data_IF_593468348511
#
_entry.id   IF_593468348511
#
_cell.length_a   1.000
_cell.length_b   1.000
_cell.length_c   1.000
_cell.angle_alpha   90.00
_cell.angle_beta   90.00
_cell.angle_gamma   90.00
#
_symmetry.space_group_name_H-M   'P 1'
#
loop_
_entity.id
_entity.type
_entity.pdbx_description
1 polymer ?
#
# COMPACT_ATOMS: atom_id res chain seq x y z
N UNK A 1 12.39 7.49 44.57
CA UNK A 1 11.19 7.39 43.41
C UNK A 1 10.44 6.72 44.52
N UNK A 2 9.28 6.70 45.00
CA UNK A 2 7.88 6.59 45.30
C UNK A 2 7.18 5.52 44.22
N UNK A 3 6.48 4.40 45.22
CA UNK A 3 6.17 3.47 43.96
C UNK A 3 4.84 4.29 43.18
N UNK A 4 4.40 5.02 43.60
CA UNK A 4 3.74 5.89 42.87
C UNK A 4 4.35 6.38 41.56
N UNK A 5 5.38 7.44 41.43
CA UNK A 5 5.85 7.95 40.39
C UNK A 5 6.69 6.56 39.99
N UNK A 6 6.68 5.53 39.98
CA UNK A 6 7.15 4.39 38.86
C UNK A 6 5.95 3.55 38.71
N UNK A 7 4.97 4.31 39.16
CA UNK A 7 3.70 3.45 38.11
C UNK A 7 2.60 4.79 37.35
N UNK A 8 3.22 6.01 38.08
CA UNK A 8 3.23 7.15 36.69
C UNK A 8 3.71 7.28 36.04
N UNK A 9 5.29 6.55 35.89
CA UNK A 9 6.06 6.54 34.84
C UNK A 9 5.58 5.60 34.21
N UNK A 10 5.07 4.78 34.37
CA UNK A 10 4.90 3.25 33.90
C UNK A 10 3.67 3.67 33.11
N UNK A 11 2.66 4.48 33.12
CA UNK A 11 1.55 4.69 32.59
C UNK A 11 1.55 5.71 31.76
N UNK A 12 2.49 6.71 31.64
CA UNK A 12 2.87 7.71 30.94
C UNK A 12 3.37 6.93 29.59
N UNK A 13 4.34 5.76 29.89
CA UNK A 13 4.81 4.70 28.41
C UNK A 13 3.67 3.99 28.08
N UNK A 14 2.64 4.59 28.26
CA UNK A 14 1.31 3.44 27.59
C UNK A 14 0.94 3.59 26.62
N UNK A 15 0.68 5.16 26.94
CA UNK A 15 -0.82 5.49 25.42
C UNK A 15 0.42 6.37 24.70
N UNK A 16 1.16 5.18 23.61
CA UNK A 16 1.81 6.30 22.17
C UNK A 16 0.65 6.00 21.11
N UNK A 17 0.77 6.99 20.15
CA UNK A 17 0.05 7.70 19.13
C UNK A 17 0.84 7.46 17.72
N UNK A 18 0.45 7.46 16.79
CA UNK A 18 0.61 7.45 15.38
C UNK A 18 -0.06 8.39 14.52
N UNK A 19 1.17 9.06 13.30
CA UNK A 19 0.80 9.62 12.28
C UNK A 19 1.10 8.55 11.10
N UNK A 20 0.18 8.10 10.83
CA UNK A 20 0.98 7.43 9.27
C UNK A 20 0.83 7.91 8.00
N UNK A 21 1.65 8.24 7.11
CA UNK A 21 1.49 9.13 6.24
C UNK A 21 1.92 8.30 4.76
N UNK A 22 0.68 7.83 3.98
CA UNK A 22 0.94 7.23 2.76
C UNK A 22 1.13 8.28 1.04
N UNK A 23 2.57 8.19 0.93
CA UNK A 23 2.94 9.21 -0.26
C UNK A 23 3.26 8.24 -1.28
N UNK A 24 2.47 8.13 -2.03
CA UNK A 24 3.26 6.93 -3.44
C UNK A 24 3.87 7.93 -4.14
N UNK A 25 4.50 6.73 -4.73
CA UNK A 25 5.60 6.96 -6.17
C UNK A 25 6.87 6.93 -5.51
N UNK A 26 7.44 7.27 -4.46
CA UNK A 26 8.59 6.85 -3.74
C UNK A 26 9.74 6.32 -4.24
N UNK A 27 10.64 6.00 -5.22
CA UNK A 27 10.83 4.73 -5.45
C UNK A 27 12.10 4.91 -4.74
N UNK A 28 12.13 3.47 -3.63
CA UNK A 28 13.38 3.31 -3.30
C UNK A 28 14.79 3.69 -4.08
N UNK A 29 14.94 3.42 -5.34
CA UNK A 29 15.94 3.68 -6.40
C UNK A 29 16.40 4.96 -6.23
N UNK A 30 15.27 5.34 -6.11
CA UNK A 30 15.48 7.26 -6.31
C UNK A 30 15.37 8.08 -5.36
N UNK A 31 15.43 7.68 -3.80
CA UNK A 31 14.99 8.28 -2.57
C UNK A 31 16.24 9.17 -2.40
N UNK A 32 17.61 8.63 -2.76
CA UNK A 32 18.73 9.22 -2.38
C UNK A 32 18.73 10.57 -3.21
N UNK A 33 18.02 10.92 -3.90
CA UNK A 33 17.62 12.12 -4.83
C UNK A 33 17.16 12.90 -3.71
N UNK A 34 16.11 12.63 -2.85
CA UNK A 34 15.39 13.60 -2.10
C UNK A 34 15.94 13.57 -0.49
N UNK A 35 16.22 12.45 -0.30
CA UNK A 35 17.06 12.78 1.45
C UNK A 35 17.44 13.45 1.91
N UNK A 36 18.89 14.17 1.33
CA UNK A 36 19.00 16.01 1.81
C UNK A 36 18.05 16.70 1.83
N UNK A 37 16.81 16.87 1.33
CA UNK A 37 16.03 17.44 1.92
C UNK A 37 16.08 17.68 3.49
N UNK A 38 15.36 18.89 3.91
CA UNK A 38 15.33 18.64 5.39
C UNK A 38 14.62 17.79 5.95
N UNK A 39 12.92 18.24 5.46
CA UNK A 39 11.91 17.34 5.83
C UNK A 39 12.35 15.87 6.16
N UNK A 40 13.05 15.28 4.83
CA UNK A 40 13.29 13.92 4.62
C UNK A 40 14.66 13.47 5.79
N UNK A 41 15.47 14.22 5.57
CA UNK A 41 16.76 13.97 6.27
C UNK A 41 17.23 13.62 7.52
N UNK A 42 16.29 14.10 8.47
CA UNK A 42 15.61 13.61 10.04
C UNK A 42 15.54 12.17 10.18
N UNK A 43 15.05 11.82 9.20
CA UNK A 43 15.03 10.24 9.11
C UNK A 43 16.12 9.37 9.34
N UNK A 44 17.18 10.31 7.84
CA UNK A 44 18.67 9.36 8.11
C UNK A 44 19.33 9.54 9.80
N UNK A 45 19.41 10.32 9.53
CA UNK A 45 19.71 11.44 10.90
C UNK A 45 18.84 11.23 12.69
N UNK A 46 18.20 10.83 12.86
CA UNK A 46 17.35 10.71 14.02
C UNK A 46 16.32 9.99 13.92
N UNK A 47 15.98 8.99 12.92
CA UNK A 47 15.07 8.09 12.53
C UNK A 47 15.54 6.51 12.03
N UNK A 48 14.18 6.06 11.63
CA UNK A 48 14.54 4.57 10.37
C UNK A 48 14.07 5.03 9.45
N UNK A 49 15.01 4.56 8.59
CA UNK A 49 14.63 4.73 7.15
C UNK A 49 15.23 3.42 6.66
N UNK A 50 14.20 3.14 5.28
CA UNK A 50 14.40 1.86 4.23
C UNK A 50 14.18 2.30 3.10
N UNK A 51 14.98 2.21 2.15
CA UNK A 51 14.62 1.92 0.65
C UNK A 51 14.15 1.37 0.00
N UNK A 52 13.88 -0.34 0.41
CA UNK A 52 13.49 -1.68 0.04
C UNK A 52 12.42 -1.40 0.98
N UNK A 53 11.28 -1.19 0.59
CA UNK A 53 9.88 -1.83 0.57
C UNK A 53 9.18 -2.80 -0.48
N UNK A 54 8.91 -3.69 -0.45
CA UNK A 54 8.47 -4.67 -1.22
C UNK A 54 7.04 -4.09 -1.21
N UNK A 55 6.78 -4.20 -2.17
CA UNK A 55 5.29 -4.05 -3.14
C UNK A 55 4.87 -5.05 -3.02
N UNK A 56 3.54 -5.54 -3.26
CA UNK A 56 2.52 -6.68 -3.57
C UNK A 56 2.45 -6.09 -5.70
N UNK A 57 2.09 -7.36 -5.94
CA UNK A 57 2.04 -7.34 -7.72
C UNK A 57 0.23 -7.26 -7.53
N UNK A 58 -0.54 -6.49 -8.51
CA UNK A 58 0.25 -5.58 -9.56
C UNK A 58 0.69 -4.31 -8.78
N UNK A 59 2.24 -4.01 -8.62
CA UNK A 59 2.78 -2.25 -8.36
C UNK A 59 1.60 -1.19 -8.03
N UNK A 60 0.77 -0.90 -8.22
CA UNK A 60 -0.26 -0.48 -8.16
C UNK A 60 -0.93 0.44 -7.33
N UNK A 61 -1.57 1.54 -6.76
CA UNK A 61 -1.35 2.11 -5.88
C UNK A 61 -2.26 1.73 -5.09
N UNK A 62 -3.38 1.32 -5.48
CA UNK A 62 -4.53 0.25 -4.39
C UNK A 62 -4.80 -0.71 -4.19
N UNK A 63 -3.69 -1.85 -4.58
CA UNK A 63 -3.82 -3.01 -4.24
C UNK A 63 -2.66 -2.77 -3.37
N UNK A 64 -1.87 -1.98 -3.40
CA UNK A 64 -0.57 -2.04 -2.22
C UNK A 64 -0.95 -1.23 -1.29
N UNK A 65 -1.78 0.16 -1.51
CA UNK A 65 -2.05 0.47 -0.21
C UNK A 65 -3.26 -0.14 0.80
N UNK A 66 -4.26 -1.08 0.04
CA UNK A 66 -4.39 -1.74 0.39
C UNK A 66 -4.21 -3.06 1.60
N UNK A 67 -3.13 -3.56 0.68
CA UNK A 67 -2.70 -4.49 1.44
C UNK A 67 -1.68 -3.82 2.72
N UNK A 68 -0.57 -2.44 2.75
CA UNK A 68 -0.51 -1.88 4.01
C UNK A 68 -1.65 -1.48 4.97
N UNK A 69 -2.95 -1.37 4.60
CA UNK A 69 -3.83 -0.82 5.78
C UNK A 69 -4.76 -2.25 6.17
N UNK A 70 -4.49 -3.33 5.35
CA UNK A 70 -5.42 -4.56 5.74
C UNK A 70 -4.40 -5.38 6.84
N UNK A 71 -3.09 -5.83 6.12
CA UNK A 71 -2.17 -6.48 6.10
C UNK A 71 -1.82 -7.95 5.99
N UNK A 72 -2.99 -8.17 4.59
CA UNK A 72 -2.90 -9.06 3.82
C UNK A 72 -2.75 -8.85 2.54
N UNK A 73 -2.62 -9.81 1.84
CA UNK A 73 -2.01 -10.08 0.26
C UNK A 73 -3.21 -9.78 -0.86
N UNK A 74 -3.69 -9.19 -1.93
CA UNK A 74 -4.22 -8.94 -2.93
C UNK A 74 -4.78 -10.39 -3.24
N UNK A 75 -4.65 -11.39 -2.92
CA UNK A 75 -5.42 -12.84 -3.20
C UNK A 75 -6.25 -13.29 -2.03
N UNK A 76 -6.44 -12.25 -0.69
CA UNK A 76 -7.26 -12.33 0.06
C UNK A 76 -7.80 -11.20 0.49
N UNK A 77 -7.68 -10.09 0.17
CA UNK A 77 -8.60 -8.88 0.62
C UNK A 77 -9.03 -8.56 -0.72
N UNK A 78 -8.84 -9.35 -2.34
CA UNK A 78 -9.75 -8.70 -3.55
C UNK A 78 -9.44 -7.89 -4.34
N UNK A 79 -8.68 -7.16 -3.68
CA UNK A 79 -8.17 -5.58 -4.59
C UNK A 79 -6.99 -6.07 -5.14
N UNK A 80 -7.37 -6.48 -6.52
CA UNK A 80 -6.45 -6.75 -7.88
C UNK A 80 -5.90 -5.65 -8.80
N UNK A 81 -6.19 -4.51 -8.80
CA UNK A 81 -6.07 -3.86 -9.93
C UNK A 81 -7.06 -2.00 -9.28
N UNK A 82 -6.36 -1.46 -10.38
CA UNK A 82 -7.39 0.37 -9.72
C UNK A 82 -8.57 0.10 -10.25
N UNK A 83 -8.98 -0.47 -11.60
CA UNK A 83 -10.04 -1.24 -12.11
C UNK A 83 -10.33 -2.36 -11.85
N UNK A 84 -11.59 -3.17 -11.91
CA UNK A 84 -11.35 -4.64 -11.78
C UNK A 84 -13.00 -4.75 -12.29
N UNK A 85 -13.03 -5.83 -13.00
CA UNK A 85 -14.84 -6.73 -13.05
C UNK A 85 -15.17 -7.88 -12.43
N UNK A 86 -16.14 -7.77 -11.92
CA UNK A 86 -16.34 -9.11 -11.08
C UNK A 86 -17.51 -10.08 -12.27
N UNK A 87 -16.20 -11.01 -12.84
CA UNK A 87 -16.67 -11.71 -14.28
C UNK A 87 -18.41 -12.81 -13.70
N UNK A 88 -18.67 -12.91 -12.27
CA UNK A 88 -19.08 -13.59 -12.40
C UNK A 88 -21.00 -12.68 -12.40
N UNK A 89 -21.22 -11.24 -11.77
CA UNK A 89 -21.85 -10.70 -11.69
C UNK A 89 -22.34 -9.70 -12.75
N UNK A 90 -20.59 -9.37 -13.54
CA UNK A 90 -20.98 -8.44 -14.56
C UNK A 90 -20.45 -6.86 -13.62
N UNK A 91 -20.20 -6.73 -12.49
CA UNK A 91 -20.28 -5.60 -11.58
C UNK A 91 -18.70 -4.93 -12.03
N UNK A 92 -18.53 -3.96 -12.12
CA UNK A 92 -17.21 -3.15 -11.92
C UNK A 92 -17.25 -2.29 -11.32
N UNK A 93 -15.53 -2.38 -10.77
CA UNK A 93 -15.25 -1.33 -9.91
C UNK A 93 -14.75 -0.50 -10.15
N UNK A 94 -14.27 1.02 -10.28
CA UNK A 94 -13.92 1.94 -10.82
C UNK A 94 -13.21 2.67 -9.85
N UNK A 95 -12.09 2.79 -9.24
CA UNK A 95 -11.83 3.55 -8.56
C UNK A 95 -11.30 4.96 -8.18
N UNK A 96 -11.78 5.43 -9.68
CA UNK A 96 -11.76 7.00 -9.99
C UNK A 96 -13.32 7.31 -9.84
N UNK A 97 -14.27 7.30 -10.04
CA UNK A 97 -15.35 7.97 -9.90
C UNK A 97 -16.18 7.78 -8.77
N UNK A 98 -16.10 9.23 -8.35
CA UNK A 98 -17.13 9.29 -6.96
C UNK A 98 -18.08 8.52 -6.78
N UNK A 99 -18.87 8.06 -7.99
CA UNK A 99 -20.03 7.86 -7.51
C UNK A 99 -21.01 6.25 -7.72
N UNK A 100 -20.14 5.02 -7.34
CA UNK A 100 -21.15 3.97 -7.01
C UNK A 100 -20.40 2.82 -6.46
N UNK A 101 -19.65 2.28 -7.35
CA UNK A 101 -18.98 0.81 -7.13
C UNK A 101 -17.76 1.04 -5.92
N UNK A 102 -17.08 1.77 -5.38
CA UNK A 102 -16.00 2.07 -5.01
C UNK A 102 -16.64 2.31 -3.23
N UNK A 103 -17.84 2.94 -3.10
CA UNK A 103 -18.57 2.66 -2.26
C UNK A 103 -18.85 1.64 -1.59
N UNK A 104 -19.72 0.37 -2.19
CA UNK A 104 -20.39 -0.98 -1.77
C UNK A 104 -19.12 -1.73 -1.06
N UNK A 105 -19.68 -2.20 -0.18
CA UNK A 105 -19.02 -2.30 0.99
C UNK A 105 -18.24 -4.21 0.96
N UNK A 106 -18.95 -4.66 -0.50
CA UNK A 106 -19.23 -6.15 -0.72
C UNK A 106 -17.40 -6.09 -1.42
N UNK A 107 -16.66 -4.96 -1.97
CA UNK A 107 -15.49 -4.82 -2.20
C UNK A 107 -14.26 -4.98 -1.48
N UNK A 108 -15.21 -5.08 0.03
CA UNK A 108 -13.93 -4.88 1.09
C UNK A 108 -14.21 -5.48 1.93
N UNK A 109 -13.56 -6.58 1.69
CA UNK A 109 -13.66 -7.91 2.51
C UNK A 109 -13.23 -8.70 3.86
N UNK A 110 -12.32 -7.34 4.27
CA UNK A 110 -11.51 -7.03 5.13
C UNK A 110 -10.86 -5.92 5.69
N UNK A 111 -10.99 -5.91 7.23
CA UNK A 111 -10.79 -4.48 8.03
C UNK A 111 -9.84 -3.98 7.48
N UNK A 112 -9.79 -2.68 7.56
CA UNK A 112 -8.34 -1.64 7.43
C UNK A 112 -7.50 -1.95 8.53
N UNK A 113 -6.76 -0.83 8.71
CA UNK A 113 -6.29 -0.57 10.00
C UNK A 113 -7.23 0.63 10.96
N UNK A 114 -7.57 1.16 10.12
CA UNK A 114 -8.43 2.47 11.01
C UNK A 114 -10.04 1.44 11.31
N UNK A 115 -10.27 0.71 10.88
CA UNK A 115 -11.36 0.13 11.30
C UNK A 115 -11.24 -0.89 12.38
N UNK A 116 -10.05 -2.09 12.20
CA UNK A 116 -9.83 -3.06 13.49
C UNK A 116 -8.80 -2.26 14.29
N UNK A 117 -8.58 -0.57 14.53
CA UNK A 117 -8.30 0.36 15.47
C UNK A 117 -9.40 0.69 16.30
N UNK A 118 -10.39 1.33 15.22
CA UNK A 118 -11.86 1.70 15.90
C UNK A 118 -12.60 0.70 16.58
N UNK A 119 -12.24 -0.41 16.49
CA UNK A 119 -12.78 -1.69 16.70
C UNK A 119 -12.25 -1.74 18.56
N UNK A 120 -11.21 -1.50 18.25
CA UNK A 120 -10.36 -2.14 19.73
C UNK A 120 -10.43 -0.24 20.39
N UNK A 121 -11.23 0.41 20.02
CA UNK A 121 -11.66 1.43 20.90
C UNK A 121 -10.59 2.77 20.43
N UNK A 122 -9.49 2.62 19.90
CA UNK A 122 -8.69 3.36 19.68
C UNK A 122 -9.36 4.52 18.85
N UNK A 123 -9.12 6.00 19.42
CA UNK A 123 -9.18 6.89 18.09
C UNK A 123 -8.81 7.36 16.74
N UNK A 124 -9.40 7.20 15.96
CA UNK A 124 -8.62 7.32 14.54
C UNK A 124 -9.09 8.90 13.75
N UNK A 125 -8.39 9.50 13.05
CA UNK A 125 -8.37 10.43 12.25
C UNK A 125 -8.25 10.18 10.64
N UNK A 126 -8.83 10.08 9.52
CA UNK A 126 -8.12 10.00 8.43
C UNK A 126 -8.36 11.12 7.86
N UNK A 127 -7.12 11.22 6.65
CA UNK A 127 -7.36 12.91 6.13
C UNK A 127 -7.11 12.11 4.58
N UNK A 128 -7.60 12.75 3.19
CA UNK A 128 -7.67 12.24 1.83
C UNK A 128 -8.11 11.12 1.31
N UNK A 129 -8.27 9.93 2.55
CA UNK A 129 -8.34 8.57 2.00
C UNK A 129 -9.41 8.85 1.09
N UNK A 130 -10.24 7.89 -0.33
CA UNK A 130 -11.27 8.02 -0.87
C UNK A 130 -11.93 6.78 0.03
N UNK A 131 -11.23 6.24 0.56
CA UNK A 131 -12.03 4.84 2.11
C UNK A 131 -13.19 5.82 2.97
N UNK A 132 -12.67 6.94 2.58
CA UNK A 132 -13.78 8.12 3.68
C UNK A 132 -15.29 7.60 2.96
N UNK A 133 -15.41 7.56 2.23
CA UNK A 133 -17.25 7.40 1.46
C UNK A 133 -17.58 6.35 1.34
N UNK A 134 -16.60 5.46 1.83
CA UNK A 134 -17.57 4.00 2.26
C UNK A 134 -18.10 3.70 3.61
N UNK A 135 -19.33 3.22 3.53
CA UNK A 135 -19.77 2.71 4.73
C UNK A 135 -19.33 2.27 5.64
N UNK A 136 -18.26 2.30 6.52
CA UNK A 136 -18.40 1.62 7.32
C UNK A 136 -18.37 0.91 9.15
N UNK A 137 -18.90 0.17 9.24
CA UNK A 137 -19.46 0.17 10.72
C UNK A 137 -18.42 -0.78 11.84
N UNK A 138 -17.66 -0.16 12.53
CA UNK A 138 -17.64 1.19 13.15
C UNK A 138 -17.17 1.97 11.93
N UNK A 139 -17.15 3.77 12.04
CA UNK A 139 -16.82 4.28 11.35
C UNK A 139 -15.62 4.95 11.94
N UNK A 140 -14.34 5.56 11.60
CA UNK A 140 -13.61 6.41 11.74
C UNK A 140 -14.00 7.81 12.62
N UNK A 141 -13.30 8.36 13.92
CA UNK A 141 -14.07 9.51 14.48
C UNK A 141 -13.81 10.53 13.75
N UNK A 142 -12.86 10.41 12.83
CA UNK A 142 -12.76 11.31 12.24
C UNK A 142 -12.11 11.32 10.61
N UNK A 143 -13.23 11.36 9.70
CA UNK A 143 -13.14 11.06 8.29
C UNK A 143 -12.92 12.79 7.12
N UNK A 144 -12.03 12.98 6.96
CA UNK A 144 -11.75 13.77 5.88
C UNK A 144 -11.96 13.33 4.91
N UNK A 145 -12.47 13.13 3.38
CA UNK A 145 -12.61 12.51 1.73
C UNK A 145 -11.47 13.39 0.70
N UNK A 146 -10.96 13.25 0.25
CA UNK A 146 -10.24 13.75 -0.79
C UNK A 146 -11.00 15.22 -1.26
N UNK A 147 -10.44 16.10 -1.60
CA UNK A 147 -11.26 17.23 -1.85
C UNK A 147 -11.13 17.98 -3.37
N UNK A 148 -12.24 18.95 -3.76
CA UNK A 148 -12.22 18.95 -5.45
C UNK A 148 -11.50 20.31 -5.30
N UNK A 149 -10.89 21.20 -4.51
CA UNK A 149 -10.36 22.53 -3.82
C UNK A 149 -8.93 22.56 -4.39
N UNK A 150 -8.18 21.33 -4.81
CA UNK A 150 -6.91 21.00 -4.84
C UNK A 150 -6.30 21.11 -3.27
N UNK A 151 -6.76 21.53 -2.25
CA UNK A 151 -5.86 21.20 -1.23
C UNK A 151 -5.49 19.83 -0.57
N UNK A 152 -4.55 19.87 -0.41
CA UNK A 152 -3.51 18.59 0.06
C UNK A 152 -2.91 18.45 1.82
N UNK A 153 -2.45 17.41 2.13
CA UNK A 153 -1.67 17.48 3.39
C UNK A 153 -0.27 18.66 2.89
N UNK A 154 -0.08 18.70 1.70
CA UNK A 154 1.49 19.28 1.62
C UNK A 154 1.16 20.60 2.05
N UNK A 155 0.14 21.30 2.12
CA UNK A 155 -0.69 22.86 2.39
C UNK A 155 -0.28 22.85 3.82
N UNK A 156 0.08 24.06 3.58
CA UNK A 156 0.53 24.60 5.74
C UNK A 156 -0.04 24.55 6.29
N UNK A 157 -1.78 24.76 5.56
CA UNK A 157 -2.73 24.74 6.28
C UNK A 157 -3.48 23.37 7.00
N UNK A 158 -3.07 22.46 6.06
CA UNK A 158 -3.67 21.26 6.22
C UNK A 158 -2.24 20.83 7.17
N UNK A 159 -1.30 20.30 6.87
CA UNK A 159 -0.58 20.18 7.71
C UNK A 159 -0.82 20.20 9.03
N UNK A 160 -1.22 21.57 9.38
CA UNK A 160 -1.44 22.39 11.21
C UNK A 160 -2.37 21.70 11.15
N UNK A 161 -3.84 21.38 10.56
CA UNK A 161 -4.95 20.68 11.01
C UNK A 161 -4.62 19.05 11.05
N UNK A 162 -3.99 18.52 10.51
CA UNK A 162 -3.11 17.18 10.65
C UNK A 162 -2.27 17.00 12.33
N UNK A 163 -1.78 17.82 12.31
CA UNK A 163 -0.64 18.44 13.71
C UNK A 163 -1.76 18.61 14.79
N UNK A 164 -2.85 19.47 14.74
CA UNK A 164 -3.62 19.41 16.21
C UNK A 164 -4.58 18.15 15.87
N UNK A 165 -4.90 17.37 15.14
CA UNK A 165 -5.34 16.06 15.01
C UNK A 165 -5.09 14.92 16.11
N UNK A 166 -3.81 14.80 15.97
CA UNK A 166 -2.73 14.48 17.08
C UNK A 166 -2.99 14.38 18.75
N UNK A 167 -3.44 15.99 18.95
CA UNK A 167 -3.59 15.92 20.17
C UNK A 167 -4.87 15.26 20.84
N UNK A 168 -6.10 14.64 19.96
CA UNK A 168 -7.40 14.32 20.20
C UNK A 168 -7.25 12.82 19.76
N UNK A 169 -6.82 11.71 18.56
CA UNK A 169 -6.65 10.91 17.57
C UNK A 169 -5.13 9.89 18.05
N UNK A 170 -5.53 8.33 18.05
CA UNK A 170 -4.67 7.78 18.92
C UNK A 170 -3.79 7.61 17.42
N UNK A 171 -4.74 7.19 16.66
CA UNK A 171 -4.12 6.96 15.31
C UNK A 171 -4.73 7.94 13.97
N UNK A 172 -3.61 8.78 13.48
CA UNK A 172 -3.83 9.42 12.61
C UNK A 172 -3.49 9.08 11.29
N UNK A 173 -4.03 9.20 9.85
CA UNK A 173 -3.89 8.70 8.41
C UNK A 173 -3.93 9.60 7.77
N UNK A 174 -3.01 9.62 6.87
CA UNK A 174 -3.06 10.84 6.38
C UNK A 174 -2.68 10.60 4.26
N UNK A 175 -3.28 10.17 3.30
CA UNK A 175 -3.03 9.91 2.37
C UNK A 175 -2.50 10.84 1.18
N UNK A 176 -1.22 10.59 0.63
CA UNK A 176 -1.28 11.92 -0.35
C UNK A 176 -0.40 11.60 -1.69
N UNK A 177 -1.41 11.48 -2.59
CA UNK A 177 -0.91 10.94 -4.17
C UNK A 177 -0.49 11.83 -5.02
N UNK A 178 -0.38 13.30 -4.51
CA UNK A 178 -0.18 14.58 -5.07
C UNK A 178 1.37 14.01 -5.54
N UNK A 179 2.63 13.92 -4.95
CA UNK A 179 3.67 13.62 -5.04
C UNK A 179 3.80 12.78 -6.61
N UNK A 180 3.00 11.82 -6.32
CA UNK A 180 3.40 10.59 -7.61
C UNK A 180 2.75 11.57 -8.54
N UNK A 181 1.60 12.28 -8.41
CA UNK A 181 1.07 12.80 -9.97
C UNK A 181 2.01 13.60 -10.66
N UNK A 182 2.69 13.96 -9.82
CA UNK A 182 3.74 14.91 -10.00
C UNK A 182 5.32 14.43 -10.53
N UNK A 183 5.31 12.74 -9.96
CA UNK A 183 6.62 12.14 -10.71
C UNK A 183 5.92 11.39 -12.08
N UNK A 184 4.59 11.45 -11.49
CA UNK A 184 4.31 10.53 -13.39
C UNK A 184 4.13 11.55 -14.42
N UNK A 185 3.90 12.96 -14.49
CA UNK A 185 4.54 13.67 -14.88
C UNK A 185 5.81 14.12 -15.71
N UNK A 186 6.86 14.23 -14.64
CA UNK A 186 8.01 14.49 -14.97
C UNK A 186 9.16 13.57 -14.96
N UNK A 187 8.44 12.03 -14.65
CA UNK A 187 9.62 11.39 -14.94
C UNK A 187 10.25 11.46 -12.96
N UNK A 188 10.65 10.01 -12.37
CA UNK A 188 11.65 9.64 -11.42
C UNK A 188 12.97 10.09 -11.91
N UNK A 189 13.64 10.21 -12.45
CA UNK A 189 15.03 10.66 -12.58
C UNK A 189 15.06 12.28 -13.54
N UNK A 190 13.95 12.42 -13.34
CA UNK A 190 13.93 14.07 -13.66
C UNK A 190 14.68 15.22 -13.31
N UNK A 191 15.53 16.18 -13.89
CA UNK A 191 16.53 16.88 -13.22
C UNK A 191 16.36 17.83 -11.95
N UNK A 192 14.82 18.52 -12.23
CA UNK A 192 14.40 18.96 -11.29
C UNK A 192 13.34 18.58 -10.38
N UNK A 193 13.96 16.80 -10.14
CA UNK A 193 12.84 16.64 -9.18
C UNK A 193 12.73 17.28 -7.64
N UNK A 194 14.34 17.36 -7.32
CA UNK A 194 14.21 18.47 -5.76
C UNK A 194 13.54 19.45 -5.97
N UNK A 195 13.15 20.20 -7.21
CA UNK A 195 12.84 21.34 -6.66
C UNK A 195 11.25 21.31 -7.33
N UNK A 196 10.97 20.31 -7.48
CA UNK A 196 9.45 19.91 -8.06
C UNK A 196 8.38 20.63 -7.43
N UNK A 197 6.88 21.06 -6.95
CA UNK A 197 6.63 22.05 -6.57
C UNK A 197 5.75 21.75 -5.12
N UNK A 198 5.33 19.99 -5.63
CA UNK A 198 5.06 19.38 -4.38
C UNK A 198 5.78 18.46 -3.66
N UNK A 199 6.96 17.98 -4.16
CA UNK A 199 7.98 17.77 -3.53
C UNK A 199 8.63 18.51 -2.27
N UNK A 200 8.90 19.85 -2.74
CA UNK A 200 9.13 21.05 -1.62
C UNK A 200 7.93 21.48 -0.95
N UNK A 201 6.90 21.29 -1.15
CA UNK A 201 5.56 21.16 -0.20
C UNK A 201 5.41 20.17 0.72
N UNK A 202 5.78 18.94 0.10
CA UNK A 202 6.10 17.69 0.90
C UNK A 202 6.71 18.22 2.02
N UNK A 203 7.77 18.02 1.55
CA UNK A 203 9.08 17.66 2.56
C UNK A 203 8.95 19.30 3.63
N UNK A 204 8.04 20.39 3.56
CA UNK A 204 7.78 21.04 4.50
C UNK A 204 7.07 20.42 5.44
N UNK A 205 5.67 20.14 5.24
CA UNK A 205 4.69 19.36 5.93
C UNK A 205 5.33 18.22 6.80
N UNK A 206 6.63 17.28 6.14
CA UNK A 206 7.33 17.07 6.93
C UNK A 206 8.31 17.28 8.24
N UNK A 207 8.43 18.48 7.85
CA UNK A 207 9.05 19.22 8.88
C UNK A 207 8.21 19.95 9.94
N UNK A 208 6.76 20.01 9.44
CA UNK A 208 6.09 20.77 10.60
C UNK A 208 5.40 19.57 11.68
N UNK A 209 5.59 18.10 10.97
CA UNK A 209 5.11 17.07 11.56
C UNK A 209 6.47 16.11 12.30
N UNK A 210 7.46 16.53 12.03
CA UNK A 210 8.74 16.18 12.84
C UNK A 210 9.03 16.52 14.17
N UNK A 211 8.93 18.42 13.80
CA UNK A 211 9.15 19.28 14.88
C UNK A 211 7.96 18.58 16.09
N UNK A 212 6.83 18.58 15.84
CA UNK A 212 6.00 17.89 16.89
C UNK A 212 6.19 16.62 17.32
N UNK A 213 6.75 15.86 16.99
CA UNK A 213 7.35 14.47 17.27
C UNK A 213 8.51 14.44 17.75
N UNK A 214 9.17 15.72 18.12
CA UNK A 214 10.62 16.16 18.71
C UNK A 214 10.03 16.39 20.43
N UNK A 215 9.26 16.95 20.20
CA UNK A 215 8.63 17.76 21.68
C UNK A 215 7.34 17.00 22.34
N UNK A 216 7.72 15.70 21.81
CA UNK A 216 6.22 14.75 22.50
C UNK A 216 6.94 13.35 22.20
N UNK A 217 6.57 13.22 23.60
CA UNK A 217 7.18 11.24 24.41
C UNK A 217 6.36 10.40 23.58
N UNK A 218 4.79 10.94 23.54
CA UNK A 218 3.89 10.02 23.10
C UNK A 218 3.40 9.62 21.32
N UNK A 219 4.11 10.51 20.45
CA UNK A 219 3.96 10.82 19.28
C UNK A 219 5.07 10.18 18.27
N UNK A 220 4.43 9.12 17.23
CA UNK A 220 5.51 9.00 16.16
C UNK A 220 5.03 8.79 15.20
N UNK A 221 6.16 9.28 14.17
CA UNK A 221 5.55 9.22 12.37
C UNK A 221 5.99 7.98 11.67
N UNK A 222 5.03 7.66 11.07
CA UNK A 222 5.69 7.00 9.55
C UNK A 222 5.05 7.39 8.46
N UNK A 223 6.06 7.47 7.65
CA UNK A 223 5.99 7.85 6.24
C UNK A 223 6.28 6.61 5.21
N UNK A 224 5.53 6.14 4.34
CA UNK A 224 5.99 4.89 3.67
C UNK A 224 5.20 5.59 2.00
N UNK A 225 6.24 5.05 1.17
CA UNK A 225 5.63 4.62 0.20
C UNK A 225 5.55 3.63 -0.65
N UNK A 226 4.60 2.56 -0.94
CA UNK A 226 4.32 1.43 -1.20
C UNK A 226 4.80 0.97 -2.38
N UNK A 227 4.95 1.85 -3.20
CA UNK A 227 5.40 1.33 -4.80
C UNK A 227 6.18 2.38 -5.25
N UNK A 228 7.56 2.05 -6.32
CA UNK A 228 8.15 3.38 -6.98
C UNK A 228 7.24 3.52 -8.45
N UNK A 229 8.29 4.10 -9.15
CA UNK A 229 8.06 4.77 -10.50
C UNK A 229 8.95 4.04 -12.02
N UNK A 230 8.32 3.81 -12.75
CA UNK A 230 9.43 3.99 -13.83
C UNK A 230 9.56 4.38 -15.08
N UNK A 231 10.13 5.39 -15.57
CA UNK A 231 9.74 6.53 -17.03
C UNK A 231 9.46 5.34 -18.12
N UNK A 232 8.30 5.90 -19.07
CA UNK A 232 8.10 4.50 -20.51
C UNK A 232 8.19 5.80 -21.58
N UNK A 233 9.45 5.47 -21.42
CA UNK A 233 9.49 5.97 -23.61
C UNK A 233 8.38 5.92 -24.33
N UNK A 234 7.58 7.07 -25.05
CA UNK A 234 6.67 7.33 -25.97
C UNK A 234 6.96 6.04 -26.86
N UNK A 235 7.86 5.58 -27.63
CA UNK A 235 8.41 4.26 -28.54
C UNK A 235 8.46 2.96 -27.88
N UNK A 236 8.05 2.73 -26.87
CA UNK A 236 8.15 1.98 -25.92
C UNK A 236 6.44 1.65 -25.85
N UNK A 237 5.27 1.96 -25.70
CA UNK A 237 3.82 1.51 -25.73
C UNK A 237 3.66 0.76 -26.95
N UNK A 238 2.78 -0.12 -26.42
CA UNK A 238 2.44 -1.21 -27.24
C UNK A 238 0.66 -1.43 -27.35
N UNK A 239 -0.01 -0.80 -28.83
CA UNK A 239 -1.12 -1.45 -28.87
C UNK A 239 -1.30 -2.57 -28.57
N UNK A 240 -2.17 -2.83 -27.71
CA UNK A 240 -3.15 -4.80 -27.97
C UNK A 240 -3.31 -5.00 -28.91
N UNK A 241 -4.00 -3.88 -29.52
CA UNK A 241 -5.46 -4.66 -31.30
C UNK A 241 -4.31 -4.68 -32.30
N UNK A 242 -2.88 -4.50 -32.47
CA UNK A 242 -1.96 -4.96 -33.36
C UNK A 242 -1.36 -6.23 -33.02
N UNK A 243 -1.44 -6.67 -32.27
CA UNK A 243 -0.89 -8.13 -32.15
C UNK A 243 -2.21 -9.44 -31.53
N UNK A 244 -3.56 -8.85 -31.09
CA UNK A 244 -4.52 -10.09 -31.30
C UNK A 244 -5.63 -9.41 -31.57
N UNK A 245 -6.74 -10.11 -32.75
CA UNK A 245 -7.79 -9.67 -32.90
C UNK A 245 -8.98 -9.16 -32.14
N UNK A 246 -9.27 -8.14 -31.87
CA UNK A 246 -10.21 -7.53 -30.18
C UNK A 246 -11.38 -8.55 -30.62
N UNK A 247 -12.46 -8.95 -31.65
CA UNK A 247 -13.08 -9.89 -31.54
C UNK A 247 -12.68 -11.23 -30.83
N UNK A 248 -12.01 -11.16 -30.25
CA UNK A 248 -11.27 -12.33 -29.60
C UNK A 248 -11.77 -11.95 -28.37
N UNK A 249 -11.43 -11.21 -27.66
CA UNK A 249 -11.54 -10.33 -26.57
C UNK A 249 -12.42 -9.74 -25.84
N UNK A 250 -13.53 -10.74 -24.95
CA UNK A 250 -14.53 -9.98 -24.34
C UNK A 250 -14.32 -8.47 -23.75
N UNK A 251 -13.26 -8.55 -22.88
CA UNK A 251 -12.87 -7.29 -22.13
C UNK A 251 -11.67 -6.97 -21.37
N UNK A 252 -11.48 -5.98 -22.03
CA UNK A 252 -9.43 -5.55 -21.80
C UNK A 252 -10.10 -4.41 -20.28
N UNK A 253 -8.82 -4.65 -19.34
CA UNK A 253 -9.10 -3.51 -17.98
C UNK A 253 -7.79 -3.20 -17.84
N UNK A 254 -7.05 -1.76 -17.41
CA UNK A 254 -6.20 -1.50 -16.57
C UNK A 254 -5.14 -0.89 -18.04
N UNK A 255 -4.35 -0.26 -18.28
CA UNK A 255 -3.60 -0.02 -18.92
C UNK A 255 -2.14 0.13 -18.13
N UNK A 256 -1.09 0.58 -19.00
CA UNK A 256 0.19 0.88 -18.52
C UNK A 256 1.11 -0.48 -18.05
N UNK A 257 1.86 -0.68 -17.70
CA UNK A 257 2.61 -1.91 -16.86
C UNK A 257 1.65 -3.70 -16.85
N UNK A 258 0.20 -3.22 -16.26
CA UNK A 258 -0.67 -4.35 -16.35
C UNK A 258 -1.55 -4.28 -17.18
N UNK A 259 -2.36 -5.25 -18.16
CA UNK A 259 -3.34 -5.42 -18.78
C UNK A 259 -3.86 -6.79 -18.44
N UNK A 260 -5.31 -6.46 -17.97
CA UNK A 260 -6.17 -7.78 -17.68
C UNK A 260 -7.05 -8.13 -19.13
N UNK A 261 -6.98 -9.48 -19.27
CA UNK A 261 -7.71 -9.71 -20.44
C UNK A 261 -9.16 -10.77 -20.46
N UNK A 262 -10.10 -11.00 -20.57
CA UNK A 262 -11.57 -11.78 -20.13
C UNK A 262 -11.56 -11.98 -21.83
N UNK A 263 -11.16 -13.14 -22.47
CA UNK A 263 -11.59 -14.13 -23.44
C UNK A 263 -13.17 -14.06 -23.73
N UNK A 264 -13.03 -13.92 -25.14
CA UNK A 264 -14.88 -14.66 -25.50
C UNK A 264 -14.64 -16.11 -24.81
N UNK A 265 -16.03 -16.98 -25.01
CA UNK A 265 -16.46 -17.81 -24.17
C UNK A 265 -15.54 -18.98 -25.24
N UNK A 266 -14.39 -19.53 -24.80
CA UNK A 266 -14.09 -20.64 -25.34
C UNK A 266 -12.46 -19.82 -26.00
N UNK A 267 -12.48 -19.24 -26.25
CA UNK A 267 -11.36 -18.20 -27.28
C UNK A 267 -9.99 -17.99 -26.40
N UNK A 268 -10.00 -18.44 -24.59
CA UNK A 268 -9.05 -18.01 -24.06
C UNK A 268 -7.52 -18.72 -24.70
N UNK A 269 -7.50 -19.89 -24.73
CA UNK A 269 -6.01 -20.26 -25.82
C UNK A 269 -5.78 -19.76 -26.93
N UNK A 270 -6.77 -19.46 -27.97
CA UNK A 270 -6.41 -18.90 -28.74
C UNK A 270 -5.82 -17.19 -29.25
N UNK A 271 -6.75 -16.54 -28.11
CA UNK A 271 -5.60 -15.33 -27.12
C UNK A 271 -4.68 -15.70 -26.97
N UNK A 272 -4.36 -16.13 -26.04
CA UNK A 272 -2.90 -16.76 -25.40
C UNK A 272 -2.12 -16.82 -26.31
N UNK A 273 -2.51 -18.22 -27.36
CA UNK A 273 -1.53 -18.33 -28.61
C UNK A 273 -0.97 -17.22 -29.74
N UNK A 274 -2.09 -16.30 -30.12
CA UNK A 274 -1.88 -15.03 -30.69
C UNK A 274 -0.65 -14.13 -29.88
N UNK A 275 -1.09 -13.94 -28.79
CA UNK A 275 0.04 -13.38 -28.01
C UNK A 275 1.26 -13.86 -27.34
N UNK A 276 1.64 -15.14 -27.57
CA UNK A 276 2.71 -15.44 -27.02
C UNK A 276 3.58 -16.11 -28.94
N UNK A 277 2.79 -16.73 -29.31
CA UNK A 277 3.31 -17.69 -30.07
C UNK A 277 3.46 -16.96 -31.59
N UNK A 278 2.30 -16.37 -32.09
CA UNK A 278 1.99 -16.02 -33.32
C UNK A 278 2.49 -14.40 -33.51
N UNK A 279 2.21 -13.84 -32.81
CA UNK A 279 2.00 -12.02 -32.15
C UNK A 279 2.54 -11.94 -31.38
N UNK A 280 3.81 -12.37 -30.85
CA UNK A 280 4.43 -11.72 -29.49
C UNK A 280 4.47 -10.36 -29.54
N UNK A 281 3.84 -10.18 -28.13
CA UNK A 281 4.19 -8.58 -28.41
C UNK A 281 5.91 -8.28 -27.15
N UNK A 282 6.48 -7.64 -27.85
CA UNK A 282 7.68 -7.22 -27.78
C UNK A 282 7.79 -6.93 -26.21
N UNK A 283 8.60 -7.15 -25.09
CA UNK A 283 8.35 -6.60 -23.72
C UNK A 283 7.37 -6.68 -22.98
N UNK A 284 6.75 -7.84 -23.26
CA UNK A 284 5.55 -7.93 -22.66
C UNK A 284 5.37 -9.71 -22.16
N UNK A 285 5.37 -10.20 -21.24
CA UNK A 285 4.75 -11.36 -20.96
C UNK A 285 3.46 -11.56 -20.42
N UNK A 286 3.26 -12.67 -21.31
CA UNK A 286 1.46 -13.05 -21.56
C UNK A 286 0.75 -14.31 -20.13
N UNK A 287 0.23 -14.19 -19.19
CA UNK A 287 -0.15 -15.43 -18.53
C UNK A 287 -1.41 -15.82 -18.06
N UNK A 288 -1.23 -17.13 -17.89
CA UNK A 288 -2.70 -17.73 -17.42
C UNK A 288 -3.25 -17.15 -16.34
N UNK A 289 -4.09 -16.93 -15.58
CA UNK A 289 -4.43 -17.07 -14.17
C UNK A 289 -5.00 -18.22 -13.49
N UNK A 290 -5.16 -18.80 -13.92
CA UNK A 290 -6.08 -20.38 -14.39
C UNK A 290 -5.19 -21.07 -13.63
N UNK A 291 -4.89 -22.10 -12.33
CA UNK A 291 -3.96 -22.90 -11.99
C UNK A 291 -3.63 -23.97 -12.62
N UNK A 292 -4.54 -24.72 -13.59
CA UNK A 292 -4.16 -25.91 -14.64
C UNK A 292 -3.02 -25.80 -15.30
N UNK A 293 -3.12 -24.22 -15.99
CA UNK A 293 -2.03 -23.97 -17.28
C UNK A 293 -1.46 -22.91 -16.82
N UNK A 294 -1.25 -22.55 -15.69
CA UNK A 294 -0.68 -21.40 -15.35
C UNK A 294 0.92 -21.18 -15.29
N UNK A 295 1.20 -20.52 -16.22
CA UNK A 295 3.00 -19.66 -15.52
C UNK A 295 3.16 -18.77 -14.72
N UNK A 296 2.09 -17.97 -14.17
CA UNK A 296 1.72 -17.44 -13.43
C UNK A 296 2.74 -17.46 -12.07
N UNK A 297 3.74 -16.52 -11.80
CA UNK A 297 4.69 -16.64 -10.74
C UNK A 297 3.85 -16.50 -9.39
N UNK A 298 4.28 -17.75 -8.80
CA UNK A 298 3.55 -17.36 -7.28
C UNK A 298 3.55 -16.32 -6.30
N UNK A 299 4.59 -15.68 -6.49
CA UNK A 299 5.10 -14.46 -5.68
C UNK A 299 4.18 -13.27 -6.00
N UNK A 300 3.52 -13.40 -7.16
CA UNK A 300 2.66 -12.53 -7.58
C UNK A 300 1.07 -12.49 -6.70
N UNK A 301 1.27 -13.74 -5.76
CA UNK A 301 -0.22 -13.99 -5.23
C UNK A 301 -1.39 -13.49 -5.94
N UNK A 302 -1.29 -13.78 -7.11
CA UNK A 302 -2.82 -13.16 -7.93
C UNK A 302 -3.26 -14.39 -8.58
N UNK A 303 -4.17 -14.88 -7.86
CA UNK A 303 -5.01 -15.97 -7.68
C UNK A 303 -5.70 -16.57 -6.96
N UNK A 304 -7.05 -16.79 -7.16
CA UNK A 304 -8.59 -17.23 -6.26
C UNK A 304 -9.70 -16.11 -6.27
N UNK A 305 -9.42 -14.74 -7.04
CA UNK A 305 -10.45 -14.18 -6.74
C UNK A 305 -11.60 -14.23 -7.99
N UNK A 306 -12.73 -13.55 -7.44
CA UNK A 306 -13.81 -13.69 -8.38
C UNK A 306 -13.33 -12.13 -9.77
N UNK A 307 -12.64 -11.42 -9.23
CA UNK A 307 -12.23 -10.37 -9.96
C UNK A 307 -10.74 -11.00 -10.70
N UNK A 308 -10.20 -11.94 -11.01
CA UNK A 308 -8.91 -12.30 -11.60
C UNK A 308 -9.46 -13.00 -12.87
N UNK A 309 -8.92 -11.77 -14.06
CA UNK A 309 -9.19 -12.55 -15.44
C UNK A 309 -8.57 -13.19 -16.20
N UNK A 310 -8.80 -14.50 -17.38
CA UNK A 310 -8.37 -15.05 -17.95
C UNK A 310 -6.85 -15.17 -18.31
N UNK A 311 -6.24 -13.78 -18.55
CA UNK A 311 -4.98 -13.55 -18.89
C UNK A 311 -4.60 -12.37 -18.49
N UNK A 312 -3.33 -12.02 -18.08
CA UNK A 312 -2.47 -10.89 -17.42
C UNK A 312 -1.47 -10.80 -18.86
N UNK A 313 -1.22 -9.72 -18.79
CA UNK A 313 -0.16 -8.93 -19.66
C UNK A 313 0.83 -8.67 -19.01
N UNK A 314 1.99 -8.68 -18.63
CA UNK A 314 2.62 -7.80 -17.71
C UNK A 314 3.88 -7.22 -18.54
N UNK A 315 3.99 -5.91 -18.73
CA UNK A 315 4.79 -5.27 -19.40
C UNK A 315 6.57 -5.67 -19.04
N UNK A 316 7.24 -4.84 -19.67
CA UNK A 316 8.87 -4.92 -18.71
C UNK A 316 9.39 -3.56 -18.33
N UNK A 317 10.00 -3.31 -17.06
CA UNK A 317 9.87 -1.74 -16.92
C UNK A 317 10.40 -0.93 -18.14
N UNK A 318 9.78 0.26 -18.22
CA UNK A 318 9.52 1.04 -19.55
C UNK A 318 9.04 0.80 -20.69
N UNK A 319 7.97 -0.29 -20.49
CA UNK A 319 6.99 -0.25 -21.86
C UNK A 319 5.46 -0.92 -20.58
N UNK A 320 4.92 -0.28 -21.51
CA UNK A 320 3.25 0.17 -21.36
C UNK A 320 2.48 -0.50 -22.69
N UNK A 321 1.37 -1.05 -22.42
CA UNK A 321 0.06 -1.74 -22.93
C UNK A 321 -0.63 -0.73 -23.13
N UNK A 322 -1.22 -0.73 -24.08
CA UNK A 322 -2.66 0.04 -24.17
C UNK A 322 -3.51 -0.66 -25.05
N UNK A 323 -5.26 0.01 -25.13
CA UNK A 323 -6.08 -0.40 -26.11
C UNK A 323 -6.41 0.76 -27.16
N UNK A 324 -7.11 0.37 -28.43
CA UNK A 324 -7.71 1.59 -28.91
C UNK A 324 -8.78 2.09 -28.53
N UNK A 325 -9.78 1.06 -28.06
CA UNK A 325 -11.14 1.11 -27.55
C UNK A 325 -11.72 1.76 -26.30
N UNK A 326 -10.24 1.95 -25.96
CA UNK A 326 -10.70 2.22 -24.25
C UNK A 326 -11.29 3.65 -24.13
N UNK A 327 -11.53 4.57 -25.49
CA UNK A 327 -12.38 5.77 -25.00
C UNK A 327 -12.64 6.43 -26.76
N UNK A 328 -12.51 5.31 -27.39
CA UNK A 328 -12.70 5.61 -28.98
C UNK A 328 -11.51 6.50 -29.64
N UNK A 329 -10.11 6.63 -29.17
CA UNK A 329 -9.17 6.75 -29.03
C UNK A 329 -8.38 6.42 -30.22
N UNK A 330 -7.74 7.24 -30.75
CA UNK A 330 -6.95 6.77 -32.33
C UNK A 330 -5.61 6.56 -31.45
N UNK A 331 -4.52 4.97 -31.76
CA UNK A 331 -3.61 4.69 -31.15
C UNK A 331 -2.40 5.54 -30.46
N UNK A 332 -2.50 6.75 -31.53
CA UNK A 332 -1.45 8.01 -30.88
C UNK A 332 -2.49 8.67 -29.55
N UNK A 333 -3.34 8.82 -29.47
CA UNK A 333 -4.05 9.42 -28.33
C UNK A 333 -3.77 8.63 -26.89
N UNK A 334 -3.76 7.37 -27.35
CA UNK A 334 -3.84 6.61 -26.11
C UNK A 334 -2.52 6.56 -26.13
N UNK A 335 -1.83 6.57 -26.80
CA UNK A 335 0.18 6.77 -26.24
C UNK A 335 0.44 7.74 -26.02
N UNK A 336 -0.32 8.92 -26.23
CA UNK A 336 0.02 10.49 -25.62
C UNK A 336 -0.83 10.55 -24.39
N UNK A 337 -1.40 9.48 -23.83
CA UNK A 337 -2.15 9.95 -22.81
C UNK A 337 -1.76 8.59 -21.30
N UNK A 338 -0.89 7.68 -21.58
CA UNK A 338 0.33 7.45 -21.32
C UNK A 338 1.12 8.42 -20.47
N UNK A 339 1.17 8.24 -19.19
CA UNK A 339 1.83 9.61 -17.94
C UNK A 339 3.48 8.88 -18.67
N UNK A 340 4.48 10.34 -18.16
CA UNK A 340 6.22 9.95 -18.63
C UNK A 340 6.33 8.71 -17.61
N UNK A 341 5.80 8.62 -16.30
CA UNK A 341 6.47 7.60 -15.66
C UNK A 341 5.04 6.53 -15.16
N UNK A 342 4.82 5.45 -15.09
CA UNK A 342 4.06 4.07 -14.45
C UNK A 342 5.01 3.60 -13.23
N UNK A 343 3.61 3.03 -12.52
CA UNK A 343 3.91 2.16 -11.93
C UNK A 343 3.32 1.00 -12.33
N UNK A 344 3.01 -0.49 -11.99
CA UNK A 344 2.09 -1.64 -11.76
C UNK A 344 3.04 -2.77 -12.44
N UNK A 345 4.36 -2.70 -12.45
CA UNK A 345 5.36 -3.62 -13.11
C UNK A 345 5.38 -4.42 -12.01
N UNK A 346 6.09 -5.72 -12.06
CA UNK A 346 6.63 -7.03 -11.28
C UNK A 346 7.18 -6.62 -9.99
N UNK A 347 6.37 -6.91 -8.83
CA UNK A 347 6.91 -6.27 -7.67
C UNK A 347 8.55 -6.77 -7.19
N UNK A 348 9.22 -7.52 -7.69
CA UNK A 348 10.77 -7.94 -7.30
C UNK A 348 11.23 -6.55 -8.19
N UNK A 349 10.97 -6.01 -8.96
CA UNK A 349 12.24 -4.97 -9.91
C UNK A 349 12.32 -3.96 -8.91
N UNK A 350 14.20 -3.36 -8.85
CA UNK A 350 14.24 -2.62 -8.07
C UNK A 350 13.43 -1.33 -7.85
N UNK A 351 13.41 -0.75 -8.81
CA UNK A 351 12.42 0.73 -9.23
C UNK A 351 11.22 0.69 -8.63
N UNK A 352 10.04 -0.69 -8.67
CA UNK A 352 9.37 -0.30 -7.81
C UNK A 352 9.15 -0.59 -6.31
N UNK A 353 10.12 -1.17 -5.73
CA UNK A 353 10.40 -0.50 -4.38
C UNK A 353 10.76 0.63 -3.39
N UNK A 354 9.60 0.68 -2.71
CA UNK A 354 9.16 1.82 -2.00
C UNK A 354 10.04 2.47 -0.91
N UNK A 355 9.84 3.10 -0.62
CA UNK A 355 10.80 3.63 1.28
C UNK A 355 9.71 3.92 2.55
N UNK A 356 10.05 3.57 3.43
CA UNK A 356 10.10 3.60 4.60
C UNK A 356 10.74 4.40 5.49
N UNK A 357 9.86 5.46 6.21
CA UNK A 357 10.87 6.50 7.12
C UNK A 357 9.86 6.49 8.45
N UNK A 358 10.51 6.65 9.57
CA UNK A 358 10.13 6.05 10.86
C UNK A 358 10.80 7.37 11.79
N UNK A 359 10.16 8.02 12.62
CA UNK A 359 11.02 8.68 13.33
C UNK A 359 9.46 9.15 15.01
N UNK A 360 10.13 8.91 15.88
CA UNK A 360 9.83 9.18 17.51
C UNK A 360 10.67 8.33 18.22
N UNK A 361 9.45 8.29 19.53
CA UNK A 361 10.16 7.58 21.20
C UNK A 361 10.29 6.20 20.71
N UNK A 362 9.39 5.51 19.71
CA UNK A 362 9.18 4.02 20.16
C UNK A 362 10.34 3.58 18.80
N UNK A 363 11.16 4.56 17.98
CA UNK A 363 11.97 4.05 16.92
C UNK A 363 13.00 4.15 17.53
N UNK A 364 14.19 3.50 16.89
CA UNK A 364 15.47 3.67 16.75
C UNK A 364 16.01 4.83 16.12
N UNK A 365 17.01 5.58 16.29
CA UNK A 365 17.84 6.39 16.05
C UNK A 365 18.87 6.48 15.42
N UNK A 366 19.25 7.04 13.77
CA UNK A 366 20.03 6.39 12.90
C UNK A 366 20.45 5.43 12.71
N UNK A 367 19.29 4.64 11.65
CA UNK A 367 19.30 2.85 11.55
C UNK A 367 18.18 2.79 10.08
N UNK A 368 19.35 2.46 9.30
CA UNK A 368 18.70 1.70 8.26
C UNK A 368 18.62 0.12 8.37
N UNK A 369 17.38 0.09 8.16
CA UNK A 369 16.67 -1.10 7.71
C UNK A 369 16.84 -1.74 6.58
N UNK A 370 16.85 -2.67 6.45
CA UNK A 370 16.95 -3.97 5.89
C UNK A 370 15.73 -3.86 5.21
N UNK A 371 15.09 -4.88 3.93
CA UNK A 371 14.14 -4.78 3.72
C UNK A 371 12.87 -5.24 4.33
N UNK A 372 11.66 -4.33 3.82
CA UNK A 372 10.34 -4.70 4.40
C UNK A 372 9.14 -4.99 3.83
N UNK A 373 8.33 -5.46 3.99
CA UNK A 373 6.58 -6.17 3.22
C UNK A 373 6.01 -5.13 4.03
N UNK A 374 4.90 -4.81 3.15
CA UNK A 374 4.04 -3.92 3.39
C UNK A 374 3.15 -4.61 4.50
N UNK A 375 2.77 -5.47 4.48
CA UNK A 375 2.43 -5.80 5.46
C UNK A 375 2.79 -6.02 7.22
N UNK A 376 4.32 -5.24 6.59
CA UNK A 376 5.06 -5.52 8.31
C UNK A 376 4.44 -3.91 9.12
N UNK A 377 4.04 -2.96 8.17
CA UNK A 377 3.80 -1.77 8.66
C UNK A 377 2.19 -2.00 9.31
N UNK A 378 1.42 -2.84 8.98
CA UNK A 378 0.02 -2.96 9.65
C UNK A 378 0.67 -3.36 11.20
N UNK A 379 1.52 -4.47 11.01
CA UNK A 379 2.09 -5.19 12.40
C UNK A 379 2.45 -4.14 13.16
N UNK A 380 3.66 -3.05 13.03
CA UNK A 380 4.21 -2.27 13.29
C UNK A 380 3.18 -1.00 14.06
N UNK A 381 1.95 -0.88 12.92
CA UNK A 381 1.12 -0.09 13.80
C UNK A 381 0.26 -0.48 14.64
N UNK A 382 -0.20 -1.98 14.53
CA UNK A 382 -1.08 -2.72 15.47
C UNK A 382 -0.32 -3.20 16.74
N UNK A 383 1.60 -2.88 17.11
CA UNK A 383 1.92 -2.91 17.90
C UNK A 383 1.94 -2.02 19.00
N UNK A 384 2.38 -0.61 18.19
CA UNK A 384 2.72 0.42 18.69
C UNK A 384 1.34 1.00 19.39
N UNK A 385 0.34 0.74 18.68
CA UNK A 385 -1.25 0.72 19.68
C UNK A 385 -1.44 0.01 20.12
N UNK A 386 -1.01 -1.09 20.43
CA UNK A 386 -1.50 -2.27 21.41
C UNK A 386 -2.75 -2.71 20.75
N UNK A 387 -3.27 -2.51 19.76
CA UNK A 387 -4.51 -3.41 19.35
C UNK A 387 -4.35 -5.09 19.16
N UNK A 388 -5.30 -5.44 19.51
CA UNK A 388 -5.34 -7.09 19.81
C UNK A 388 -5.89 -7.02 18.54
N UNK A 389 -5.79 -8.64 17.78
CA UNK A 389 -6.21 -9.13 16.70
C UNK A 389 -5.43 -8.94 15.50
N UNK A 390 -4.27 -8.49 15.45
CA UNK A 390 -3.83 -8.35 14.37
C UNK A 390 -3.03 -9.94 14.27
N UNK A 391 -3.02 -10.73 14.39
CA UNK A 391 -2.62 -11.98 14.02
C UNK A 391 -2.68 -12.23 12.96
N UNK A 392 -4.12 -12.26 12.17
CA UNK A 392 -4.61 -12.52 10.89
C UNK A 392 -3.45 -12.10 9.50
N UNK A 393 -2.50 -11.42 10.20
CA UNK A 393 -1.50 -10.39 8.85
C UNK A 393 -0.27 -11.38 8.40
N UNK A 394 -0.08 -11.11 7.09
CA UNK A 394 1.17 -11.64 6.49
C UNK A 394 2.52 -10.82 7.21
N UNK A 395 1.92 -9.94 7.99
CA UNK A 395 3.37 -9.12 8.47
C UNK A 395 4.09 -10.01 9.94
N UNK A 396 4.89 -9.60 10.09
CA UNK A 396 5.79 -10.25 10.84
C UNK A 396 6.52 -9.70 11.86
N UNK A 397 6.13 -9.53 13.51
CA UNK A 397 6.98 -8.38 14.25
C UNK A 397 8.35 -8.52 14.41
N UNK A 398 8.38 -10.00 14.49
CA UNK A 398 10.00 -10.43 14.53
C UNK A 398 11.04 -10.06 13.48
N UNK A 399 10.25 -9.81 12.10
CA UNK A 399 11.43 -9.44 10.91
C UNK A 399 11.28 -7.33 11.12
N UNK A 400 10.39 -7.03 11.75
CA UNK A 400 10.85 -5.68 12.16
C UNK A 400 11.10 -5.04 13.11
N UNK A 401 10.90 -5.74 14.45
CA UNK A 401 11.07 -5.04 15.81
C UNK A 401 12.99 -4.73 16.02
N UNK A 402 13.75 -4.85 15.00
CA UNK A 402 14.88 -4.18 15.31
C UNK A 402 14.92 -2.72 14.89
N UNK A 403 13.65 -2.30 13.98
CA UNK A 403 13.80 -0.71 14.12
C UNK A 403 13.00 0.19 15.04
N UNK A 404 12.65 -1.00 16.72
CA UNK A 404 12.38 -0.51 18.07
C UNK A 404 13.34 0.01 18.59
N UNK A 405 13.13 1.09 19.53
CA UNK A 405 14.28 1.31 20.72
C UNK A 405 14.26 0.50 21.69
N UNK A 406 15.49 0.13 22.59
CA UNK A 406 15.85 -0.97 22.83
C UNK A 406 14.69 -1.59 24.04
N UNK A 407 13.70 -0.61 24.33
CA UNK A 407 12.79 -0.51 25.75
C UNK A 407 11.41 -0.78 25.08
N UNK A 408 11.02 -0.41 23.66
CA UNK A 408 9.99 -0.85 22.98
C UNK A 408 10.52 -2.25 22.44
N UNK A 409 11.07 -2.86 21.70
CA UNK A 409 11.88 -3.77 21.52
C UNK A 409 11.23 -4.87 22.52
N UNK A 410 11.96 -4.83 24.03
CA UNK A 410 11.95 -5.38 25.19
C UNK A 410 10.52 -5.85 25.68
N UNK A 411 9.66 -4.48 25.72
CA UNK A 411 8.31 -5.14 25.92
C UNK A 411 7.49 -5.85 24.73
N UNK A 412 7.53 -5.93 23.18
CA UNK A 412 7.19 -6.40 22.56
C UNK A 412 7.70 -7.64 22.57
N UNK A 413 8.57 -8.02 22.05
CA UNK A 413 9.34 -9.36 22.91
C UNK A 413 8.66 -10.51 24.21
N UNK A 414 8.65 -9.07 25.27
CA UNK A 414 7.73 -10.02 26.50
C UNK A 414 6.44 -10.08 26.16
N UNK A 415 5.87 -9.18 25.69
CA UNK A 415 4.28 -9.68 25.42
C UNK A 415 4.09 -10.90 23.95
N UNK A 416 5.04 -10.88 23.02
CA UNK A 416 5.30 -12.22 23.05
C UNK A 416 5.28 -13.57 23.41
N UNK A 417 6.08 -13.97 24.21
CA UNK A 417 6.59 -15.15 24.88
C UNK A 417 5.40 -15.12 25.75
N UNK A 418 4.58 -14.39 26.51
CA UNK A 418 3.43 -14.49 27.37
C UNK A 418 2.68 -15.26 26.38
N UNK A 419 2.50 -14.51 25.23
CA UNK A 419 0.90 -14.95 24.23
C UNK A 419 1.59 -16.39 23.63
N UNK A 420 2.61 -17.26 23.54
CA UNK A 420 2.67 -18.24 23.00
C UNK A 420 3.03 -19.18 24.25
N UNK A 421 3.11 -18.82 25.75
CA UNK A 421 2.80 -19.54 26.49
C UNK A 421 2.12 -19.76 27.06
N UNK A 422 0.64 -19.08 26.56
CA UNK A 422 -0.88 -19.17 26.98
C UNK A 422 -1.07 -19.95 25.26
N UNK A 423 -0.53 -19.78 24.55
CA UNK A 423 -1.31 -20.61 23.15
C UNK A 423 -0.77 -22.18 23.59
N UNK A 424 0.50 -22.48 24.36
CA UNK A 424 1.05 -23.97 24.89
C UNK A 424 0.24 -24.41 25.70
N UNK A 425 -0.16 -23.79 26.86
CA UNK A 425 -1.13 -24.30 28.03
C UNK A 425 -2.50 -24.87 27.30
N UNK A 426 -2.98 -23.62 26.52
CA UNK A 426 -3.98 -23.97 26.06
C UNK A 426 -4.28 -24.98 25.30
N UNK A 427 -3.52 -25.46 24.17
CA UNK A 427 -3.31 -26.91 23.30
C UNK A 427 -2.65 -27.99 24.33
N UNK A 428 -2.30 -28.28 25.66
CA UNK A 428 -1.99 -29.01 26.73
C UNK A 428 -3.70 -29.00 27.50
N UNK A 429 -4.48 -28.41 27.60
CA UNK A 429 -5.75 -28.41 28.36
C UNK A 429 -6.45 -29.06 27.59
N UNK A 430 -6.71 -28.69 26.41
CA UNK A 430 -7.93 -29.28 25.12
C UNK A 430 -7.85 -30.74 25.21
N UNK A 431 -6.69 -31.94 25.08
CA UNK A 431 -6.94 -32.74 25.45
C UNK A 431 -6.94 -33.79 26.95
N UNK A 432 -6.66 -33.07 27.65
CA UNK A 432 -6.88 -33.30 29.33
C UNK A 432 -8.68 -33.01 29.70
N UNK A 433 -9.52 -31.93 29.03
CA UNK A 433 -10.96 -31.82 29.24
C UNK A 433 -11.95 -33.04 28.02
N UNK A 434 -10.68 -33.45 27.01
CA UNK A 434 -11.67 -34.28 26.12
C UNK A 434 -11.68 -35.36 27.10
N UNK A 435 -10.68 -35.89 27.45
CA UNK A 435 -10.42 -37.36 28.38
C UNK A 435 -11.24 -37.41 29.64
N UNK A 436 -11.56 -36.11 30.42
CA UNK A 436 -12.42 -35.95 31.67
C UNK A 436 -13.71 -35.98 31.26
N UNK A 437 -14.31 -35.67 29.78
CA UNK A 437 -15.68 -35.81 29.26
C UNK A 437 -16.21 -36.91 28.72
N UNK A 438 -15.01 -37.88 28.44
CA UNK A 438 -15.00 -39.43 28.07
C UNK A 438 -14.96 -40.33 29.18
N UNK A 439 -14.79 -39.97 29.99
CA UNK A 439 -14.71 -41.22 31.46
C UNK A 439 -15.93 -40.84 32.07
#
# INVERSE_FOLDING_TARGET
>A
MSIAALVFLLQVVDAQKIVLVIAEGLSGVHFHRLASLPGFRVFEEEGVWSTRVFPVFPTLPLPNRHTLLTGVLPRRHGIMGEIMLNWRTGQEFLNLTADSDFLQSDWWTVDPIYITATKAKASVAMFFFPECRVNWSPSPHLCVPPRNDGLTFADERVAKIVVEATKTHDLVLVYHPNIRSQIEEIGPQAANLRSASEVIKFQQALELLTAQVRDRIDLNLIVVSPHGLVDVPKQNIRVLDDYVPMELVHTSVGCGAVKQLIAMPGKTHQVYSELRNHTPIPNVKVYYTTPKVGDLPEWYHYKKSQTVPDLVLVAQPGYAVVTRDEDKRTPKQAAEDVKTAISGYNNHYPEMLGVFLAYGPVFRIGYHKGPLELCDIYVIVCYILRIDGCNDSCGRILRVDDILSSDTRAAVRAKMHRSNIYRSQRSLLIPIILVVLLS
#
